data_IF_640212705245
#
_entry.id   IF_640212705245
#
_cell.length_a   1.000
_cell.length_b   1.000
_cell.length_c   1.000
_cell.angle_alpha   90.00
_cell.angle_beta   90.00
_cell.angle_gamma   90.00
#
_symmetry.space_group_name_H-M   'P 1'
#
loop_
_entity.id
_entity.type
_entity.pdbx_description
1 polymer ?
#
# COMPACT_ATOMS: atom_id res chain seq x y z
N UNK A 1 26.63 -16.27 -13.04
CA UNK A 1 25.75 -15.23 -12.74
C UNK A 1 25.91 -15.26 -10.95
N UNK A 2 26.39 -14.39 -10.45
CA UNK A 2 26.89 -14.04 -9.14
C UNK A 2 25.06 -13.03 -8.53
N UNK A 3 24.86 -13.91 -7.32
CA UNK A 3 23.56 -13.40 -6.75
C UNK A 3 24.35 -12.84 -4.99
N UNK A 4 24.79 -11.97 -4.67
CA UNK A 4 25.30 -11.21 -3.20
C UNK A 4 24.19 -9.92 -2.77
N UNK A 5 24.21 -10.01 -1.46
CA UNK A 5 24.30 -8.89 -0.43
C UNK A 5 24.88 -7.43 -1.48
N UNK A 6 24.28 -6.74 -1.32
CA UNK A 6 24.65 -5.19 -1.88
C UNK A 6 26.60 -4.55 -0.86
N UNK A 7 26.89 -4.53 -1.05
CA UNK A 7 28.14 -3.03 -0.51
C UNK A 7 28.73 -2.19 -1.12
N UNK A 8 29.37 -1.33 -0.29
CA UNK A 8 29.38 0.23 -0.33
C UNK A 8 30.21 0.45 -1.66
N UNK A 9 31.09 -0.39 -2.37
CA UNK A 9 31.41 0.26 -3.71
C UNK A 9 30.36 -0.42 -4.77
N UNK A 10 29.54 -1.14 -4.29
CA UNK A 10 27.98 -0.76 -5.53
C UNK A 10 27.63 0.37 -5.82
N UNK A 11 27.48 1.39 -5.07
CA UNK A 11 26.71 2.44 -4.84
C UNK A 11 26.73 3.08 -6.45
N UNK A 12 27.75 3.45 -6.48
CA UNK A 12 27.69 3.97 -8.25
C UNK A 12 27.10 3.26 -9.20
N UNK A 13 27.20 2.12 -9.15
CA UNK A 13 26.75 0.91 -9.89
C UNK A 13 25.02 0.82 -9.80
N UNK A 14 24.51 0.76 -8.88
CA UNK A 14 23.41 0.73 -8.26
C UNK A 14 22.65 2.09 -8.42
N UNK A 15 23.07 3.37 -8.41
CA UNK A 15 22.37 4.77 -8.76
C UNK A 15 22.24 5.03 -10.64
N UNK A 16 23.23 4.10 -10.87
CA UNK A 16 23.46 4.03 -12.51
C UNK A 16 22.27 3.04 -13.26
N UNK A 17 22.00 2.14 -12.21
CA UNK A 17 21.46 0.84 -13.00
C UNK A 17 19.92 1.68 -12.72
N UNK A 18 19.63 2.90 -12.09
CA UNK A 18 18.33 3.75 -12.43
C UNK A 18 18.27 4.90 -12.89
N UNK A 19 19.64 5.08 -13.00
CA UNK A 19 19.39 6.40 -14.48
C UNK A 19 19.30 5.55 -16.01
N UNK A 20 20.05 4.45 -15.97
CA UNK A 20 19.92 3.39 -17.30
C UNK A 20 18.51 3.34 -17.70
N UNK A 21 17.18 2.36 -16.24
CA UNK A 21 16.04 2.33 -16.43
C UNK A 21 15.21 3.47 -16.65
N UNK A 22 15.06 5.07 -15.60
CA UNK A 22 14.19 5.80 -15.74
C UNK A 22 14.56 6.94 -15.42
N UNK A 23 16.15 6.95 -16.27
CA UNK A 23 16.42 8.69 -16.47
C UNK A 23 17.00 9.02 -14.79
N UNK A 24 16.29 10.70 -15.06
CA UNK A 24 16.44 11.40 -13.37
C UNK A 24 14.66 11.26 -13.12
N UNK A 25 13.57 10.56 -13.62
CA UNK A 25 12.16 10.75 -13.47
C UNK A 25 12.15 9.35 -12.07
N UNK A 26 12.82 8.39 -11.64
CA UNK A 26 12.33 7.60 -10.86
C UNK A 26 11.54 8.12 -9.64
N UNK A 27 10.10 7.27 -9.22
CA UNK A 27 9.58 7.67 -8.21
C UNK A 27 10.28 8.10 -6.92
N UNK A 28 11.05 7.76 -6.64
CA UNK A 28 12.01 7.80 -5.46
C UNK A 28 13.11 8.10 -5.91
N UNK A 29 13.44 9.91 -5.75
CA UNK A 29 14.52 10.54 -6.48
C UNK A 29 15.81 10.22 -5.23
N UNK A 30 15.61 9.89 -3.73
CA UNK A 30 16.62 9.48 -2.59
C UNK A 30 17.69 8.35 -3.36
N UNK A 31 16.95 7.24 -4.45
CA UNK A 31 17.79 6.73 -5.23
C UNK A 31 18.65 7.33 -6.23
N UNK A 32 19.03 8.44 -6.50
CA UNK A 32 20.08 9.24 -6.80
C UNK A 32 20.91 9.71 -5.41
N UNK A 33 20.71 9.84 -4.56
CA UNK A 33 21.89 10.02 -3.20
C UNK A 33 22.42 8.99 -3.18
N UNK A 34 24.29 9.19 -3.14
CA UNK A 34 24.99 8.32 -2.60
C UNK A 34 25.10 8.10 -0.98
N UNK A 35 24.85 8.82 -0.52
CA UNK A 35 24.77 9.06 1.01
C UNK A 35 23.06 8.54 1.42
N UNK A 36 22.20 8.21 0.58
CA UNK A 36 21.09 7.31 1.26
C UNK A 36 21.07 6.21 0.49
N UNK A 37 21.48 5.65 -0.34
CA UNK A 37 21.98 4.34 -0.79
C UNK A 37 23.07 3.73 0.52
N UNK A 38 23.98 4.67 0.83
CA UNK A 38 24.68 3.62 1.70
C UNK A 38 23.84 3.74 2.75
N UNK A 39 23.16 4.14 3.72
CA UNK A 39 22.52 4.48 4.93
C UNK A 39 21.45 2.73 4.40
N UNK A 40 20.74 2.47 3.13
CA UNK A 40 20.23 1.38 3.08
C UNK A 40 20.86 0.30 3.20
N UNK A 41 22.09 0.17 2.48
CA UNK A 41 23.00 -0.75 2.73
C UNK A 41 23.10 -1.32 3.85
N UNK A 42 23.17 -0.87 5.01
CA UNK A 42 23.23 -0.63 6.34
C UNK A 42 21.98 -0.72 7.28
N UNK A 43 20.87 -1.06 6.60
CA UNK A 43 19.75 -0.85 7.13
C UNK A 43 19.35 -2.23 7.56
N UNK A 44 19.06 -2.92 9.15
CA UNK A 44 18.30 -3.88 8.99
C UNK A 44 17.09 -4.09 8.83
N UNK A 45 16.81 -3.63 8.07
CA UNK A 45 15.47 -3.15 7.30
C UNK A 45 14.97 -3.67 6.13
N UNK A 46 16.53 -4.45 5.90
CA UNK A 46 16.17 -4.13 4.40
C UNK A 46 17.20 -5.45 3.77
N UNK A 47 16.55 -6.14 2.99
CA UNK A 47 17.27 -7.19 2.32
C UNK A 47 17.67 -6.68 0.89
N UNK A 48 18.95 -6.01 1.06
CA UNK A 48 19.12 -5.74 -0.80
C UNK A 48 20.36 -6.33 -1.54
N UNK A 49 20.23 -6.61 -2.94
CA UNK A 49 20.81 -7.54 -3.39
C UNK A 49 21.31 -6.91 -4.74
N UNK A 50 22.35 -7.91 -5.04
CA UNK A 50 22.43 -7.36 -6.41
C UNK A 50 22.59 -8.55 -7.54
N UNK A 51 22.93 -8.64 -8.56
CA UNK A 51 23.47 -9.88 -9.54
C UNK A 51 24.66 -9.30 -10.48
N UNK A 52 25.46 -10.00 -10.46
CA UNK A 52 26.66 -9.82 -11.23
C UNK A 52 26.71 -10.53 -12.78
N UNK A 53 26.86 -9.92 -13.12
CA UNK A 53 27.18 -10.47 -15.11
C UNK A 53 28.89 -10.07 -15.39
N UNK A 54 29.57 -11.44 -15.61
CA UNK A 54 30.74 -10.83 -16.13
C UNK A 54 31.43 -10.36 -15.40
N UNK A 55 31.20 -9.91 -14.04
CA UNK A 55 32.03 -9.21 -12.85
C UNK A 55 31.63 -8.26 -12.74
N UNK A 56 30.24 -8.03 -12.97
CA UNK A 56 30.35 -6.23 -13.54
C UNK A 56 28.20 -6.27 -12.30
N UNK A 57 28.15 -5.53 -11.75
CA UNK A 57 26.63 -5.36 -11.32
C UNK A 57 25.82 -4.80 -12.23
N UNK A 58 25.13 -5.95 -12.47
CA UNK A 58 24.02 -5.97 -13.76
C UNK A 58 22.68 -5.91 -13.42
N UNK A 59 22.32 -6.22 -11.93
CA UNK A 59 21.06 -6.15 -11.45
C UNK A 59 21.05 -5.97 -10.31
N UNK A 60 20.07 -4.90 -9.59
CA UNK A 60 19.84 -4.34 -8.63
C UNK A 60 18.40 -5.01 -7.72
N UNK A 61 18.21 -5.27 -6.41
CA UNK A 61 16.62 -5.24 -6.03
C UNK A 61 16.60 -5.53 -4.39
N UNK A 62 15.78 -4.95 -3.94
CA UNK A 62 15.08 -5.17 -2.31
C UNK A 62 14.20 -5.62 -2.19
N UNK A 63 14.05 -6.18 -0.76
CA UNK A 63 13.50 -6.28 0.24
C UNK A 63 13.22 -5.39 1.23
N UNK A 64 11.91 -4.42 1.22
CA UNK A 64 11.67 -3.87 2.34
C UNK A 64 11.33 -4.38 3.27
N UNK A 65 11.80 -4.68 4.57
CA UNK A 65 10.50 -5.47 6.06
C UNK A 65 9.99 -4.74 6.45
N UNK A 66 9.22 -5.16 7.30
CA UNK A 66 8.69 -4.42 8.22
C UNK A 66 7.58 -3.20 7.21
N UNK A 67 7.06 -3.61 6.46
CA UNK A 67 5.81 -2.92 5.48
C UNK A 67 4.68 -2.25 5.91
N UNK A 68 4.58 -2.58 7.21
CA UNK A 68 3.53 -2.32 7.84
C UNK A 68 3.68 -1.86 9.04
N UNK A 69 3.68 -2.41 10.34
CA UNK A 69 4.29 -1.75 11.52
C UNK A 69 5.35 -1.93 11.88
N UNK A 70 6.10 -1.88 12.59
CA UNK A 70 7.66 -1.52 13.76
C UNK A 70 7.23 -3.16 13.87
N UNK A 71 6.43 -3.73 14.10
CA UNK A 71 6.48 -5.40 14.78
C UNK A 71 5.91 -6.40 13.93
N UNK A 72 5.48 -5.49 12.62
CA UNK A 72 4.70 -6.86 11.59
C UNK A 72 5.95 -7.38 10.90
N UNK A 73 5.76 -8.59 10.26
CA UNK A 73 6.32 -9.29 9.50
C UNK A 73 6.07 -9.18 8.20
N UNK A 74 6.15 -8.04 7.53
CA UNK A 74 5.33 -7.82 6.37
C UNK A 74 6.86 -7.64 5.00
N UNK A 75 7.29 -7.47 4.15
CA UNK A 75 7.91 -7.75 2.85
C UNK A 75 7.77 -6.67 1.92
N UNK A 76 8.04 -5.89 1.39
CA UNK A 76 7.33 -5.22 0.34
C UNK A 76 8.90 -5.60 -0.55
N UNK A 77 8.60 -6.65 -1.82
CA UNK A 77 9.80 -7.11 -2.71
C UNK A 77 9.77 -6.32 -3.77
N UNK A 78 10.62 -5.21 -3.83
CA UNK A 78 10.44 -4.42 -5.35
C UNK A 78 12.17 -3.74 -5.64
N UNK A 79 12.14 -2.68 -6.16
CA UNK A 79 13.17 -1.71 -6.67
C UNK A 79 14.22 -2.73 -7.38
N UNK A 80 13.71 -3.34 -8.46
CA UNK A 80 14.11 -4.14 -8.96
C UNK A 80 14.12 -3.77 -10.36
N UNK A 81 15.65 -3.57 -11.03
CA UNK A 81 16.40 -2.83 -12.26
C UNK A 81 17.51 -3.50 -12.42
N UNK A 82 17.35 -4.28 -14.02
CA UNK A 82 18.17 -4.44 -14.87
C UNK A 82 19.18 -3.91 -15.93
N UNK A 83 20.23 -3.88 -16.14
CA UNK A 83 21.11 -3.83 -17.20
C UNK A 83 20.20 -3.41 -18.66
N UNK A 84 19.59 -3.22 -19.25
CA UNK A 84 19.19 -3.03 -20.37
C UNK A 84 20.01 -3.54 -21.39
N UNK A 85 21.31 -3.66 -21.38
CA UNK A 85 21.96 -3.96 -22.08
C UNK A 85 22.50 -5.78 -21.89
N UNK A 86 22.02 -6.12 -20.81
CA UNK A 86 21.75 -7.38 -19.77
C UNK A 86 20.83 -8.29 -19.85
N UNK A 87 19.64 -7.38 -20.45
CA UNK A 87 18.12 -7.97 -20.62
C UNK A 87 17.99 -9.62 -21.38
N UNK A 88 17.19 -10.23 -21.23
CA UNK A 88 16.97 -11.64 -21.37
C UNK A 88 18.18 -12.73 -21.13
N UNK A 89 18.91 -12.77 -20.22
CA UNK A 89 19.67 -13.90 -19.08
C UNK A 89 18.65 -13.71 -18.50
N UNK A 90 17.87 -13.41 -18.05
CA UNK A 90 17.06 -14.36 -16.45
C UNK A 90 17.49 -13.07 -14.78
N UNK A 91 18.29 -12.50 -15.14
CA UNK A 91 18.66 -11.74 -14.10
C UNK A 91 17.32 -11.16 -12.97
N UNK A 92 16.34 -10.44 -13.53
CA UNK A 92 15.43 -9.85 -12.85
C UNK A 92 14.91 -11.07 -12.10
N UNK A 93 14.58 -12.31 -12.74
CA UNK A 93 14.16 -13.30 -11.97
C UNK A 93 14.87 -14.28 -11.34
N UNK A 94 16.09 -14.10 -11.30
CA UNK A 94 16.73 -14.85 -10.55
C UNK A 94 17.12 -13.91 -9.44
N UNK A 95 17.46 -12.68 -9.36
CA UNK A 95 17.37 -12.29 -8.09
C UNK A 95 16.32 -11.92 -7.68
N UNK A 96 15.40 -11.83 -7.75
CA UNK A 96 13.31 -11.87 -7.67
C UNK A 96 13.14 -13.09 -6.61
N UNK A 97 13.70 -14.11 -7.10
CA UNK A 97 14.03 -15.43 -6.37
C UNK A 97 14.79 -15.68 -5.21
N UNK A 98 15.83 -15.15 -5.38
CA UNK A 98 16.91 -14.85 -3.99
C UNK A 98 16.15 -13.48 -3.04
N UNK A 99 15.76 -12.41 -3.36
CA UNK A 99 14.97 -11.93 -2.76
C UNK A 99 14.08 -12.27 -1.74
N UNK A 100 12.86 -13.20 -2.56
CA UNK A 100 11.76 -14.22 -2.06
C UNK A 100 12.75 -15.05 -0.48
N UNK A 101 13.60 -15.60 -1.23
CA UNK A 101 14.25 -16.95 -0.30
C UNK A 101 15.22 -15.87 0.68
N UNK A 102 15.73 -14.99 0.58
CA UNK A 102 16.53 -14.25 1.65
C UNK A 102 15.11 -13.74 2.83
N UNK A 103 13.77 -13.57 2.49
CA UNK A 103 13.22 -13.02 3.14
C UNK A 103 12.02 -13.88 3.82
N UNK A 104 12.06 -15.05 3.19
CA UNK A 104 10.89 -15.88 3.60
C UNK A 104 10.95 -16.15 5.32
N UNK A 105 12.51 -16.05 5.98
CA UNK A 105 12.11 -16.80 6.66
C UNK A 105 12.20 -14.84 8.36
N UNK A 106 11.84 -14.02 7.37
CA UNK A 106 12.25 -12.57 7.94
C UNK A 106 10.42 -12.11 7.77
N UNK A 107 9.84 -12.84 7.21
CA UNK A 107 7.84 -12.16 7.01
C UNK A 107 6.94 -13.46 6.71
N UNK A 108 6.31 -12.69 7.37
CA UNK A 108 4.90 -13.51 6.89
C UNK A 108 3.66 -13.45 6.14
N UNK A 109 3.95 -12.20 5.65
CA UNK A 109 4.14 -11.85 4.48
C UNK A 109 4.24 -10.92 3.58
N UNK A 110 4.74 -11.54 1.85
CA UNK A 110 5.42 -10.60 1.54
C UNK A 110 4.57 -10.29 -0.03
N UNK A 111 4.52 -8.55 -0.60
CA UNK A 111 3.81 -8.53 -1.78
C UNK A 111 5.32 -7.21 -2.66
N UNK A 112 4.72 -7.60 -3.84
CA UNK A 112 5.28 -6.67 -4.72
C UNK A 112 4.18 -5.54 -5.53
N UNK A 113 4.39 -4.58 -6.34
CA UNK A 113 3.42 -3.28 -7.05
C UNK A 113 4.59 -3.91 -8.81
N UNK A 114 3.79 -4.47 -9.35
CA UNK A 114 3.93 -4.48 -10.95
C UNK A 114 3.64 -3.76 -11.84
N UNK A 115 4.19 -3.19 -12.48
CA UNK A 115 3.72 -2.14 -13.69
C UNK A 115 2.91 -2.84 -14.54
N UNK A 116 1.43 -2.01 -15.31
CA UNK A 116 0.88 -2.61 -15.91
C UNK A 116 1.26 -2.49 -17.26
N UNK A 117 2.35 -1.22 -18.15
CA UNK A 117 3.16 -0.96 -19.17
C UNK A 117 3.24 -2.47 -19.77
N UNK A 118 3.95 -3.10 -18.99
CA UNK A 118 4.74 -4.32 -19.62
C UNK A 118 4.48 -5.45 -18.92
N UNK A 119 4.27 -7.08 -18.97
CA UNK A 119 3.86 -7.73 -18.47
C UNK A 119 4.96 -8.84 -17.81
N UNK A 120 6.32 -7.95 -17.78
CA UNK A 120 7.57 -8.89 -17.39
C UNK A 120 7.50 -9.30 -15.45
N UNK A 121 6.97 -8.32 -15.23
CA UNK A 121 6.89 -8.29 -13.86
C UNK A 121 6.27 -9.38 -13.14
N UNK A 122 5.01 -9.22 -13.60
CA UNK A 122 3.94 -9.99 -13.35
C UNK A 122 4.25 -11.20 -13.47
N UNK A 123 4.67 -11.95 -14.87
CA UNK A 123 4.63 -12.95 -15.00
C UNK A 123 5.69 -13.81 -14.08
N UNK A 124 7.00 -12.65 -13.73
CA UNK A 124 7.84 -13.36 -12.81
C UNK A 124 7.30 -13.52 -11.48
N UNK A 125 6.24 -12.92 -10.68
CA UNK A 125 5.67 -12.84 -9.78
C UNK A 125 5.13 -14.22 -9.60
N UNK A 126 4.14 -14.22 -10.97
CA UNK A 126 3.16 -15.16 -11.19
C UNK A 126 3.91 -16.48 -10.74
N UNK A 127 5.18 -16.62 -11.83
CA UNK A 127 6.14 -18.04 -11.36
C UNK A 127 6.71 -18.45 -10.21
N UNK A 128 6.96 -17.42 -9.42
CA UNK A 128 7.39 -17.65 -8.05
C UNK A 128 6.65 -17.47 -7.06
N UNK A 129 4.94 -17.25 -7.43
CA UNK A 129 3.82 -17.68 -6.89
C UNK A 129 3.75 -16.86 -5.68
N UNK A 130 4.08 -14.99 -5.94
CA UNK A 130 2.95 -14.29 -6.00
C UNK A 130 2.13 -13.74 -6.25
N UNK A 131 1.10 -14.17 -6.14
CA UNK A 131 -0.56 -14.09 -6.84
C UNK A 131 -0.93 -12.71 -6.95
N UNK A 132 -1.75 -12.08 -7.90
CA UNK A 132 -1.95 -11.18 -7.65
C UNK A 132 -3.25 -10.97 -7.14
N UNK A 133 -3.43 -9.83 -6.35
CA UNK A 133 -4.78 -9.70 -5.03
C UNK A 133 -5.64 -8.40 -5.36
N UNK A 134 -4.83 -7.50 -6.18
CA UNK A 134 -5.73 -6.39 -6.67
C UNK A 134 -5.24 -5.68 -7.86
N UNK A 135 -5.51 -4.61 -8.33
CA UNK A 135 -5.19 -4.19 -9.36
C UNK A 135 -5.61 -2.33 -8.79
N UNK A 136 -4.25 -1.63 -9.19
CA UNK A 136 -4.37 -0.21 -8.63
C UNK A 136 -4.44 0.93 -9.62
N UNK A 137 -5.46 1.24 -9.90
CA UNK A 137 -5.76 1.76 -11.64
C UNK A 137 -4.82 3.38 -11.32
N UNK A 138 -4.10 3.58 -12.21
CA UNK A 138 -3.12 5.21 -11.84
C UNK A 138 -2.66 5.47 -10.93
N UNK A 139 -2.21 4.21 -9.93
CA UNK A 139 -1.89 4.88 -8.67
C UNK A 139 -0.89 5.73 -8.76
N UNK A 140 0.65 5.50 -9.70
CA UNK A 140 1.50 6.20 -9.10
C UNK A 140 2.09 7.33 -10.45
N UNK A 141 2.44 8.49 -9.91
CA UNK A 141 3.83 9.72 -10.96
C UNK A 141 4.56 9.15 -11.29
N UNK A 142 4.49 8.49 -12.95
CA UNK A 142 5.40 8.37 -13.81
C UNK A 142 5.60 9.53 -14.63
N UNK A 143 6.29 8.88 -15.96
CA UNK A 143 6.40 10.09 -17.05
C UNK A 143 4.43 10.48 -17.28
N UNK A 144 3.84 9.43 -17.03
CA UNK A 144 2.50 9.60 -16.57
C UNK A 144 1.86 8.76 -15.54
N UNK A 145 0.05 8.84 -15.14
CA UNK A 145 -0.05 7.88 -14.05
C UNK A 145 -0.17 6.47 -14.85
N UNK A 146 0.40 5.66 -14.16
CA UNK A 146 0.37 4.38 -14.46
C UNK A 146 -0.01 3.61 -13.60
N UNK A 147 -0.85 2.73 -14.00
CA UNK A 147 -1.82 1.24 -13.06
C UNK A 147 -0.95 -0.04 -12.79
N UNK A 148 -0.76 -0.38 -11.67
CA UNK A 148 -0.08 -1.29 -11.44
C UNK A 148 -1.01 -2.75 -10.46
N UNK A 149 -0.72 -4.24 -10.65
CA UNK A 149 -0.73 -4.83 -9.39
C UNK A 149 -0.17 -5.09 -8.88
N UNK A 150 -0.96 -5.98 -7.99
CA UNK A 150 -0.49 -5.93 -6.60
C UNK A 150 -0.71 -6.93 -6.04
N UNK A 151 0.15 -8.09 -6.06
CA UNK A 151 0.50 -9.45 -5.99
C UNK A 151 1.39 -9.90 -4.52
N UNK A 152 1.13 -10.75 -3.88
CA UNK A 152 1.54 -11.34 -2.75
C UNK A 152 1.40 -12.57 -2.21
N UNK A 153 2.10 -13.30 -1.16
CA UNK A 153 1.97 -14.27 -0.55
C UNK A 153 2.17 -14.11 1.06
N UNK A 154 1.92 -15.51 1.52
CA UNK A 154 1.58 -15.37 2.64
C UNK A 154 2.84 -16.62 2.79
N UNK A 155 3.93 -16.11 3.96
CA UNK A 155 5.09 -17.02 4.20
C UNK A 155 4.59 -17.92 5.87
N UNK A 156 5.47 -18.50 6.14
CA UNK A 156 6.09 -19.09 7.56
C UNK A 156 4.55 -18.83 8.29
N UNK A 157 4.18 -18.96 9.19
CA UNK A 157 3.21 -18.95 9.93
C UNK A 157 2.18 -17.75 9.45
N UNK A 158 2.15 -17.22 8.83
CA UNK A 158 1.31 -16.11 7.72
C UNK A 158 -0.39 -16.82 7.73
N UNK A 159 -0.47 -17.75 7.11
CA UNK A 159 -1.51 -18.66 6.85
C UNK A 159 -2.11 -19.28 8.40
N UNK A 160 -1.42 -19.67 9.06
CA UNK A 160 -2.04 -19.94 10.48
C UNK A 160 -2.49 -19.14 11.36
N UNK A 161 -2.21 -17.73 10.87
CA UNK A 161 -2.08 -16.88 11.81
C UNK A 161 -3.51 -15.57 11.33
N UNK A 162 -3.21 -16.32 9.89
CA UNK A 162 -5.10 -15.08 9.57
C UNK A 162 -6.06 -15.65 9.53
N UNK A 163 -6.62 -15.09 10.39
CA UNK A 163 -8.05 -15.33 11.30
C UNK A 163 -9.22 -15.84 9.63
N UNK A 164 -9.52 -17.19 9.94
CA UNK A 164 -10.40 -17.14 8.97
C UNK A 164 -12.01 -17.57 9.12
N UNK A 165 -12.86 -16.44 8.74
CA UNK A 165 -14.32 -16.51 8.57
C UNK A 165 -14.30 -14.94 9.52
N UNK A 166 -13.42 -13.99 9.82
CA UNK A 166 -13.55 -13.00 10.54
C UNK A 166 -14.21 -11.94 9.84
N UNK A 167 -13.41 -11.66 8.49
CA UNK A 167 -13.82 -10.74 7.62
C UNK A 167 -15.25 -10.78 7.06
N UNK A 168 -15.99 -9.34 7.49
CA UNK A 168 -17.16 -8.79 7.06
C UNK A 168 -16.73 -7.73 5.90
N UNK A 169 -17.30 -7.59 4.85
CA UNK A 169 -17.20 -7.08 4.43
C UNK A 169 -18.58 -6.08 3.32
N UNK A 170 -18.78 -5.16 2.47
CA UNK A 170 -19.75 -4.48 1.95
C UNK A 170 -19.61 -5.42 0.72
N UNK A 171 -20.76 -5.63 -0.43
CA UNK A 171 -21.32 -6.07 -1.61
C UNK A 171 -20.23 -5.60 -2.94
N UNK A 172 -19.67 -4.55 -2.35
CA UNK A 172 -18.59 -4.35 -3.46
C UNK A 172 -17.21 -4.71 -3.42
N UNK A 173 -16.83 -5.22 -2.05
CA UNK A 173 -15.42 -5.93 -2.00
C UNK A 173 -15.95 -7.22 -2.04
N UNK A 174 -17.08 -7.92 -1.75
CA UNK A 174 -16.82 -9.45 -2.37
C UNK A 174 -16.02 -9.92 -3.49
N UNK A 175 -16.62 -9.44 -4.57
CA UNK A 175 -15.67 -10.16 -5.75
C UNK A 175 -14.06 -10.07 -5.49
N UNK A 176 -13.70 -9.13 -5.31
CA UNK A 176 -11.97 -8.98 -4.92
C UNK A 176 -11.50 -9.99 -3.67
N UNK A 177 -12.12 -9.87 -2.51
CA UNK A 177 -12.71 -10.84 -1.70
C UNK A 177 -12.22 -12.41 -1.96
N UNK A 178 -12.85 -12.76 -2.69
CA UNK A 178 -13.30 -14.14 -3.47
C UNK A 178 -11.50 -14.38 -4.15
N UNK A 179 -11.71 -13.19 -5.39
CA UNK A 179 -10.29 -13.91 -6.46
C UNK A 179 -9.22 -13.85 -5.59
N UNK A 180 -9.17 -13.11 -4.59
CA UNK A 180 -8.13 -12.68 -3.90
C UNK A 180 -7.89 -14.75 -2.87
N UNK A 181 -8.40 -14.66 -2.22
CA UNK A 181 -8.23 -16.22 -1.15
C UNK A 181 -8.56 -17.49 -2.12
N UNK A 182 -9.04 -17.42 -3.18
CA UNK A 182 -9.06 -18.44 -4.32
C UNK A 182 -7.28 -18.31 -5.12
N UNK A 183 -7.11 -17.23 -5.46
CA UNK A 183 -5.15 -17.36 -5.64
C UNK A 183 -4.53 -17.66 -4.62
N UNK A 184 -4.41 -17.40 -3.48
CA UNK A 184 -3.74 -17.89 -2.63
C UNK A 184 -4.16 -19.07 -1.72
N UNK A 185 -5.26 -19.80 -2.38
CA UNK A 185 -5.36 -21.43 -2.34
C UNK A 185 -6.14 -21.15 -1.02
N UNK A 186 -6.79 -20.24 -0.30
CA UNK A 186 -7.51 -20.30 0.94
C UNK A 186 -8.97 -20.37 0.89
N UNK A 187 -9.41 -20.37 2.18
CA UNK A 187 -10.92 -20.52 2.35
C UNK A 187 -11.74 -19.02 1.47
N UNK A 188 -12.49 -19.42 0.37
CA UNK A 188 -13.27 -18.29 0.05
C UNK A 188 -14.23 -17.70 0.49
N UNK A 189 -15.05 -17.78 1.92
CA UNK A 189 -15.46 -18.11 2.91
C UNK A 189 -15.45 -16.50 3.75
N UNK A 190 -16.16 -15.53 2.56
CA UNK A 190 -16.22 -14.03 3.81
C UNK A 190 -17.53 -13.74 4.05
N UNK A 191 -18.07 -12.88 5.18
CA UNK A 191 -19.23 -12.88 5.27
C UNK A 191 -19.67 -11.86 4.86
N UNK A 192 -21.02 -11.33 3.79
CA UNK A 192 -20.96 -9.54 2.86
C UNK A 192 -22.05 -9.24 3.83
N UNK A 193 -22.07 -7.64 4.70
CA UNK A 193 -23.13 -7.42 5.02
C UNK A 193 -23.55 -6.27 3.99
N UNK A 194 -24.58 -6.83 3.34
CA UNK A 194 -25.31 -5.60 2.49
C UNK A 194 -26.07 -4.83 3.03
N UNK A 195 -26.30 -4.15 4.70
CA UNK A 195 -27.16 -3.03 4.90
C UNK A 195 -26.45 -2.70 6.02
N UNK A 196 -25.12 -2.06 5.69
CA UNK A 196 -24.34 -1.16 6.33
C UNK A 196 -24.20 0.33 6.15
N UNK A 197 -24.83 0.76 7.66
CA UNK A 197 -25.28 2.35 8.11
C UNK A 197 -23.48 3.29 7.79
N UNK A 198 -23.06 4.08 6.73
CA UNK A 198 -22.06 4.68 7.25
C UNK A 198 -21.64 5.51 8.83
N UNK A 199 -20.61 6.23 8.62
CA UNK A 199 -20.37 6.58 10.10
C UNK A 199 -20.75 7.79 9.65
N UNK A 200 -22.00 8.50 11.08
CA UNK A 200 -23.08 10.05 10.46
C UNK A 200 -21.59 10.91 10.36
N UNK A 201 -22.01 11.61 9.49
CA UNK A 201 -20.99 13.01 8.77
C UNK A 201 -21.56 14.29 9.18
N UNK A 202 -22.21 14.87 9.91
CA UNK A 202 -23.45 15.89 10.20
C UNK A 202 -22.96 16.54 11.96
N UNK A 203 -22.20 15.81 12.58
CA UNK A 203 -21.44 16.16 13.63
C UNK A 203 -21.18 17.70 13.52
N UNK A 204 -21.82 18.29 14.44
CA UNK A 204 -21.11 19.33 15.03
C UNK A 204 -20.25 19.95 16.29
N UNK A 205 -19.14 19.38 15.78
CA UNK A 205 -18.05 19.81 16.27
C UNK A 205 -16.68 20.37 16.00
N UNK A 206 -15.96 21.11 17.01
CA UNK A 206 -14.79 22.05 16.52
C UNK A 206 -13.49 20.96 16.37
N UNK A 207 -13.25 21.02 14.99
CA UNK A 207 -12.43 20.25 14.64
C UNK A 207 -11.01 21.49 14.18
N UNK A 208 -10.06 20.79 14.68
CA UNK A 208 -8.38 21.56 14.54
C UNK A 208 -7.38 20.93 14.03
N UNK A 209 -6.58 21.34 12.88
CA UNK A 209 -5.47 20.34 13.14
C UNK A 209 -5.05 20.30 14.58
N UNK A 210 -4.45 18.83 15.03
CA UNK A 210 -3.00 18.51 15.95
C UNK A 210 -2.16 19.75 16.37
N UNK A 211 -2.05 20.00 17.52
CA UNK A 211 -0.79 20.53 18.18
C UNK A 211 -0.02 19.58 18.54
N UNK A 212 0.78 19.98 19.29
CA UNK A 212 2.02 19.49 19.98
C UNK A 212 0.98 18.86 22.28
N UNK A 213 0.25 20.17 22.47
CA UNK A 213 -0.39 19.71 23.26
C UNK A 213 -1.68 18.78 23.07
N UNK A 214 -2.49 18.90 21.94
CA UNK A 214 -3.28 17.92 21.34
C UNK A 214 -2.64 16.20 21.50
N UNK A 215 -1.33 16.47 21.05
CA UNK A 215 -1.04 14.84 21.10
C UNK A 215 -0.51 13.88 21.91
N UNK A 216 -0.82 14.75 23.06
CA UNK A 216 -0.91 14.04 24.66
C UNK A 216 -2.34 13.49 25.10
N UNK A 217 -2.98 14.41 24.63
CA UNK A 217 -4.37 13.64 24.74
C UNK A 217 -4.89 12.55 23.91
N UNK A 218 -4.44 12.80 22.63
CA UNK A 218 -4.84 11.73 21.89
C UNK A 218 -4.07 10.36 21.76
N UNK A 219 -3.17 10.55 22.60
CA UNK A 219 -2.01 9.74 22.72
C UNK A 219 -2.98 8.82 23.78
N UNK A 220 -3.75 8.87 24.39
CA UNK A 220 -5.16 8.39 25.90
C UNK A 220 -6.22 7.69 25.05
N UNK A 221 -6.25 7.94 23.83
CA UNK A 221 -7.74 7.25 23.02
C UNK A 221 -7.07 6.00 22.26
N UNK A 222 -7.42 4.81 22.93
CA UNK A 222 -6.82 3.49 22.38
C UNK A 222 -7.59 2.97 21.62
N UNK A 223 -8.83 3.27 21.81
CA UNK A 223 -9.98 3.00 20.34
C UNK A 223 -9.79 3.45 18.49
N UNK A 224 -9.45 2.75 17.83
CA UNK A 224 -8.60 2.93 16.31
C UNK A 224 -7.45 2.55 16.24
N UNK A 225 -7.08 2.71 17.57
CA UNK A 225 -5.10 2.48 17.27
C UNK A 225 -4.43 1.02 18.03
N UNK A 226 -4.91 1.45 18.97
CA UNK A 226 -4.32 -0.16 19.93
C UNK A 226 -5.49 -1.39 19.83
N UNK A 227 -7.09 -0.77 20.26
CA UNK A 227 -8.59 -1.49 20.15
C UNK A 227 -9.12 -1.59 18.97
N UNK A 228 -9.63 -2.66 18.30
CA UNK A 228 -9.84 -1.96 17.30
C UNK A 228 -9.72 -1.65 16.22
N UNK A 229 -8.88 -1.36 15.62
CA UNK A 229 -8.21 -0.20 14.28
C UNK A 229 -8.87 -0.64 13.17
N UNK A 230 -9.35 0.31 12.87
CA UNK A 230 -10.25 0.00 11.28
C UNK A 230 -9.33 0.50 9.92
N UNK A 231 -8.16 1.22 10.37
CA UNK A 231 -7.47 1.53 9.43
C UNK A 231 -5.73 0.76 9.79
N UNK A 232 -5.62 0.48 8.21
CA UNK A 232 -4.20 -0.36 8.93
C UNK A 232 -3.17 0.96 7.68
N UNK A 233 -1.86 1.40 8.84
CA UNK A 233 -1.35 2.55 7.63
C UNK A 233 0.24 1.61 7.65
N UNK A 234 0.91 1.05 6.12
CA UNK A 234 2.19 0.96 5.76
C UNK A 234 3.09 2.31 5.69
N UNK A 235 2.99 3.38 6.45
CA UNK A 235 3.47 4.25 6.28
C UNK A 235 5.17 4.13 7.39
N UNK A 236 5.16 3.37 7.64
CA UNK A 236 6.55 3.07 8.32
C UNK A 236 7.64 2.03 6.95
N UNK A 237 6.97 2.39 5.66
CA UNK A 237 7.93 1.74 4.90
C UNK A 237 8.84 2.01 4.55
N UNK A 238 9.49 3.06 4.62
CA UNK A 238 10.53 3.82 4.19
C UNK A 238 11.46 4.03 5.03
N UNK A 239 12.63 2.84 5.25
CA UNK A 239 13.37 2.71 5.33
C UNK A 239 14.48 3.89 6.18
N UNK A 240 14.42 4.07 6.87
CA UNK A 240 14.47 5.11 8.32
C UNK A 240 13.57 6.41 8.04
N UNK A 241 13.04 6.69 6.56
CA UNK A 241 12.56 7.42 6.51
C UNK A 241 11.07 7.99 6.76
N UNK A 242 10.55 6.42 7.71
CA UNK A 242 9.25 6.56 7.89
C UNK A 242 8.79 7.60 9.01
N UNK A 243 10.29 7.50 9.85
CA UNK A 243 10.18 8.51 11.13
C UNK A 243 9.91 10.25 10.39
N UNK A 244 10.71 10.41 9.50
CA UNK A 244 10.49 11.97 8.71
C UNK A 244 9.18 11.84 8.03
N UNK A 245 8.80 10.80 7.15
CA UNK A 245 7.40 10.61 6.86
C UNK A 245 6.29 10.92 8.01
N UNK A 246 6.37 10.46 8.73
CA UNK A 246 5.54 10.19 9.94
C UNK A 246 5.59 11.76 10.72
N UNK A 247 6.28 12.37 10.84
CA UNK A 247 6.44 13.95 10.72
C UNK A 247 5.91 14.51 10.13
N UNK A 248 5.44 14.01 9.02
CA UNK A 248 4.69 14.86 8.05
C UNK A 248 3.00 14.60 7.90
N UNK A 249 2.71 13.95 8.66
CA UNK A 249 1.29 13.42 8.69
C UNK A 249 0.57 14.26 9.50
N UNK A 250 -0.17 14.81 9.24
CA UNK A 250 -1.46 15.94 9.43
C UNK A 250 -2.60 14.90 10.11
N UNK A 251 -3.12 15.69 11.25
CA UNK A 251 -3.84 15.33 12.03
C UNK A 251 -5.10 16.17 11.92
N UNK A 252 -6.19 16.14 11.82
CA UNK A 252 -7.66 16.63 12.50
C UNK A 252 -8.45 15.90 13.10
N UNK A 253 -8.27 17.14 14.40
CA UNK A 253 -8.66 16.41 15.86
C UNK A 253 -10.68 17.43 16.00
N UNK A 254 -11.17 16.02 16.45
CA UNK A 254 -12.22 16.65 16.94
C UNK A 254 -12.52 16.74 18.39
N UNK A 255 -13.00 18.13 18.48
CA UNK A 255 -13.41 18.70 19.95
C UNK A 255 -14.37 18.89 20.60
N UNK A 256 -15.11 18.79 21.50
CA UNK A 256 -16.12 19.07 22.27
C UNK A 256 -15.64 19.65 23.93
N UNK A 257 -15.38 21.25 23.44
CA UNK A 257 -15.13 21.86 24.51
C UNK A 257 -13.25 21.83 24.85
N UNK A 258 -13.13 21.57 25.68
CA UNK A 258 -11.76 20.58 26.43
C UNK A 258 -11.48 18.66 25.93
N UNK A 259 -12.76 17.94 25.74
CA UNK A 259 -12.59 16.98 25.05
C UNK A 259 -12.63 17.06 24.33
N UNK A 260 -11.87 15.74 24.00
CA UNK A 260 -10.83 14.95 22.51
C UNK A 260 -11.69 14.03 22.24
N UNK A 261 -12.80 14.10 20.98
CA UNK A 261 -13.77 13.07 20.53
C UNK A 261 -13.11 11.89 19.79
N UNK A 262 -12.26 12.94 19.19
CA UNK A 262 -11.61 12.05 18.20
C UNK A 262 -10.44 12.30 17.12
N UNK A 263 -10.22 11.54 15.91
CA UNK A 263 -9.03 12.04 14.79
C UNK A 263 -9.03 11.31 13.94
N UNK A 264 -8.72 12.10 12.89
CA UNK A 264 -8.30 11.28 11.48
C UNK A 264 -6.72 11.60 11.09
N UNK A 265 -5.97 10.74 10.94
CA UNK A 265 -4.55 11.05 10.55
C UNK A 265 -4.53 10.81 8.87
N UNK A 266 -3.42 11.66 7.92
CA UNK A 266 -3.62 11.43 7.05
C UNK A 266 -2.31 11.67 6.49
N UNK A 267 -1.62 11.63 5.51
CA UNK A 267 -0.37 11.41 4.79
C UNK A 267 -0.45 11.99 3.28
N UNK A 268 0.13 13.14 2.52
CA UNK A 268 0.47 13.60 1.58
C UNK A 268 1.74 13.28 0.76
N UNK A 269 1.94 12.77 0.09
CA UNK A 269 2.51 12.87 -0.69
C UNK A 269 2.86 13.46 -2.24
N UNK A 270 3.57 14.55 -2.18
CA UNK A 270 3.58 15.25 -3.12
C UNK A 270 3.59 14.82 -4.74
N UNK A 271 4.76 14.03 -4.97
CA UNK A 271 5.15 13.45 -5.63
C UNK A 271 4.15 13.00 -6.57
N UNK A 272 3.14 11.86 -5.72
CA UNK A 272 1.91 11.39 -6.64
C UNK A 272 1.03 12.17 -6.13
N UNK A 273 0.82 13.25 -5.64
CA UNK A 273 -0.57 13.66 -5.21
C UNK A 273 -1.23 12.90 -4.25
N UNK A 274 -0.86 12.04 -3.52
CA UNK A 274 -1.64 11.59 -3.12
C UNK A 274 -1.47 11.35 -1.75
N UNK A 275 -2.99 11.25 -1.31
CA UNK A 275 -3.21 11.45 0.53
C UNK A 275 -3.29 10.27 0.44
N UNK A 276 -2.91 9.49 1.56
CA UNK A 276 -3.43 8.35 2.11
C UNK A 276 -3.72 8.48 3.77
N UNK A 277 -5.22 8.20 3.89
CA UNK A 277 -5.60 8.21 5.10
C UNK A 277 -5.12 6.85 5.84
N UNK A 278 -4.37 7.33 7.30
CA UNK A 278 -3.40 6.29 8.17
C UNK A 278 -4.18 5.82 9.37
N UNK A 279 -4.75 6.79 10.13
CA UNK A 279 -5.44 6.45 11.51
C UNK A 279 -6.77 6.96 11.16
N UNK A 280 -7.77 6.16 12.15
CA UNK A 280 -8.78 6.72 12.97
C UNK A 280 -9.58 6.47 14.09
N UNK A 281 -9.30 7.11 14.69
CA UNK A 281 -9.09 7.37 16.29
C UNK A 281 -10.60 7.95 16.82
N UNK A 282 -11.32 7.20 17.92
CA UNK A 282 -12.24 7.88 18.69
C UNK A 282 -13.05 6.32 18.65
N UNK A 283 -14.12 7.52 20.01
CA UNK A 283 -15.39 6.34 20.70
C UNK A 283 -16.51 7.16 19.88
N UNK A 284 -16.81 8.36 19.51
CA UNK A 284 -17.69 8.99 18.90
C UNK A 284 -17.79 8.73 17.23
N UNK A 285 -19.54 7.66 16.97
CA UNK A 285 -19.54 7.83 15.29
C UNK A 285 -19.45 8.47 14.83
N UNK A 286 -20.23 9.61 15.25
CA UNK A 286 -20.13 10.97 14.36
C UNK A 286 -18.92 11.75 14.28
N UNK A 287 -18.35 11.46 15.77
CA UNK A 287 -16.93 12.78 15.61
C UNK A 287 -16.13 11.89 14.11
N UNK A 288 -16.33 10.20 13.96
CA UNK A 288 -15.31 9.38 13.05
C UNK A 288 -15.59 9.70 11.55
N UNK A 289 -16.91 9.89 11.25
CA UNK A 289 -17.62 10.07 10.47
C UNK A 289 -17.45 11.81 9.34
N UNK A 290 -17.64 12.65 10.40
CA UNK A 290 -17.28 13.80 10.07
C UNK A 290 -15.49 14.55 10.11
N UNK A 291 -14.81 13.68 10.72
CA UNK A 291 -13.50 13.69 10.50
C UNK A 291 -13.22 12.85 8.85
N UNK A 292 -13.78 11.91 8.43
CA UNK A 292 -13.13 11.28 7.78
C UNK A 292 -13.67 12.19 6.39
N UNK A 293 -15.48 13.19 6.51
CA UNK A 293 -15.31 13.82 5.43
C UNK A 293 -14.85 15.07 5.23
N UNK A 294 -14.35 15.60 6.25
CA UNK A 294 -13.19 16.73 6.57
C UNK A 294 -11.48 16.79 5.90
N UNK A 295 -11.20 15.18 6.41
CA UNK A 295 -9.99 14.72 5.72
C UNK A 295 -10.51 14.63 4.35
N UNK A 296 -11.23 14.09 3.48
CA UNK A 296 -11.42 13.96 2.27
C UNK A 296 -11.61 15.15 1.68
N UNK A 297 -12.47 16.36 2.01
CA UNK A 297 -12.36 18.08 1.73
C UNK A 297 -11.25 18.56 1.79
N UNK A 298 -10.33 17.98 2.73
CA UNK A 298 -8.93 18.51 3.27
C UNK A 298 -8.17 18.51 2.59
N UNK A 299 -7.55 17.01 1.93
CA UNK A 299 -7.34 16.53 0.69
C UNK A 299 -7.85 16.82 -0.86
N UNK A 300 -9.07 17.12 -0.93
CA UNK A 300 -8.96 17.63 -2.37
C UNK A 300 -8.53 19.28 -2.28
N UNK A 301 -9.33 19.80 -1.45
CA UNK A 301 -8.77 21.32 -1.41
C UNK A 301 -7.50 22.40 -1.16
N UNK A 302 -7.03 21.77 -0.33
CA UNK A 302 -6.08 22.03 0.24
C UNK A 302 -4.86 21.45 -0.43
N UNK A 303 -4.32 19.81 -0.91
CA UNK A 303 -3.30 19.71 -1.24
C UNK A 303 -3.71 19.57 -2.45
N UNK A 304 -4.57 19.65 -3.06
CA UNK A 304 -5.57 18.88 -4.60
C UNK A 304 -5.32 17.78 -4.72
N UNK A 305 -5.29 16.97 -3.86
CA UNK A 305 -4.67 15.46 -4.46
C UNK A 305 -5.37 15.01 -5.23
N UNK A 306 -5.00 14.16 -6.26
CA UNK A 306 -5.18 13.53 -7.32
C UNK A 306 -5.93 12.03 -7.37
N UNK A 307 -5.26 11.30 -5.94
CA UNK A 307 -5.94 10.37 -5.53
C UNK A 307 -5.86 10.26 -3.98
N UNK A 308 -7.25 9.35 -3.60
CA UNK A 308 -6.78 8.94 -2.02
C UNK A 308 -7.03 7.69 -1.94
N UNK A 309 -6.04 7.21 -0.76
CA UNK A 309 -5.73 5.60 -0.61
C UNK A 309 -6.74 5.50 0.90
N UNK A 310 -7.16 4.41 1.29
CA UNK A 310 -7.46 3.94 2.60
C UNK A 310 -6.79 2.19 2.58
N UNK A 311 -6.20 2.01 3.58
CA UNK A 311 -5.65 0.45 3.92
C UNK A 311 -6.81 -0.05 5.01
N UNK A 312 -8.18 -0.68 4.84
CA UNK A 312 -9.39 -1.05 5.47
C UNK A 312 -8.77 -2.16 6.16
N UNK A 313 -9.62 -2.28 7.45
CA UNK A 313 -9.60 -3.65 8.37
C UNK A 313 -11.06 -4.42 7.66
N UNK A 314 -10.46 -5.36 6.89
CA UNK A 314 -11.97 -6.05 6.37
C UNK A 314 -13.22 -7.06 7.12
N UNK A 315 -12.52 -6.45 8.29
CA UNK A 315 -13.41 -6.64 10.02
C UNK A 315 -14.43 -5.47 10.01
N UNK A 316 -13.80 -4.60 9.15
CA UNK A 316 -14.52 -2.88 9.28
C UNK A 316 -15.84 -2.52 8.16
N UNK A 317 -16.99 -2.98 8.27
CA UNK A 317 -17.76 -2.90 6.75
C UNK A 317 -18.35 -1.49 7.36
N UNK A 318 -18.29 -1.18 8.23
CA UNK A 318 -19.21 0.43 8.26
C UNK A 318 -18.05 1.05 8.06
N UNK A 319 -17.01 1.01 7.80
CA UNK A 319 -16.07 2.47 7.60
C UNK A 319 -15.67 2.04 6.01
N UNK A 320 -15.72 0.51 5.48
CA UNK A 320 -15.96 0.64 4.36
C UNK A 320 -17.29 1.29 3.23
N UNK A 321 -18.39 0.68 4.11
CA UNK A 321 -19.25 1.71 3.57
C UNK A 321 -19.27 2.85 3.56
N UNK A 322 -18.54 3.83 4.72
CA UNK A 322 -18.40 5.28 4.97
C UNK A 322 -17.40 5.95 3.84
N UNK A 323 -16.20 5.36 3.36
CA UNK A 323 -15.44 5.50 2.45
C UNK A 323 -15.92 5.03 1.23
N UNK A 324 -16.72 4.48 0.62
CA UNK A 324 -17.40 3.71 -0.78
C UNK A 324 -18.43 5.20 -0.80
N UNK A 325 -19.34 5.83 0.32
CA UNK A 325 -19.96 6.95 0.23
C UNK A 325 -19.36 8.50 0.05
N UNK A 326 -17.99 8.23 0.33
CA UNK A 326 -17.32 9.06 0.04
C UNK A 326 -16.44 9.30 -1.32
N UNK A 327 -16.91 7.99 -1.92
CA UNK A 327 -16.50 7.74 -3.37
C UNK A 327 -14.98 7.22 -3.91
N UNK A 328 -14.83 6.32 -2.42
CA UNK A 328 -13.55 5.30 -2.80
C UNK A 328 -14.42 3.97 -3.42
N UNK A 329 -13.75 3.53 -4.00
CA UNK A 329 -13.94 2.39 -4.58
C UNK A 329 -12.66 1.07 -4.14
N UNK A 330 -12.93 -0.59 -4.02
CA UNK A 330 -12.39 -1.21 -3.79
C UNK A 330 -11.36 -1.18 -5.24
N UNK A 331 -9.39 -1.41 -4.69
CA UNK A 331 -8.94 -1.71 -5.69
C UNK A 331 -8.34 -3.08 -5.61
N UNK A 332 -8.07 -3.79 -4.53
CA UNK A 332 -7.69 -4.73 -3.67
C UNK A 332 -8.38 -5.02 -2.54
N UNK A 333 -7.89 -6.57 -2.45
CA UNK A 333 -8.23 -7.24 -1.30
C UNK A 333 -6.99 -8.30 -0.74
N UNK A 334 -6.09 -8.08 0.19
CA UNK A 334 -4.91 -8.43 0.85
C UNK A 334 -5.39 -9.46 1.77
N UNK A 335 -5.61 -10.62 1.99
CA UNK A 335 -5.79 -11.76 2.85
C UNK A 335 -4.33 -11.45 4.23
N UNK A 336 -4.73 -11.23 5.10
CA UNK A 336 -3.76 -11.66 6.28
C UNK A 336 -2.93 -11.00 5.87
N UNK A 337 -2.77 -9.52 5.62
CA UNK A 337 -1.10 -8.60 5.00
C UNK A 337 -1.10 -8.22 7.00
N UNK A 338 -1.61 -7.50 8.02
CA UNK A 338 -1.41 -7.23 8.74
C UNK A 338 -1.36 -8.08 9.95
N UNK A 339 -0.60 -7.51 10.95
CA UNK A 339 -0.41 -8.42 12.15
C UNK A 339 -1.36 -7.67 13.24
N UNK A 340 -2.38 -8.04 14.09
CA UNK A 340 -2.73 -7.38 15.19
C UNK A 340 -2.87 -8.30 16.20
N UNK A 341 -2.64 -8.18 17.18
CA UNK A 341 -2.66 -8.93 18.57
C UNK A 341 -2.39 -9.99 18.30
N UNK A 342 -2.82 -11.59 17.52
CA UNK A 342 -2.55 -12.28 18.05
C UNK A 342 -2.66 -13.22 16.76
N UNK A 343 -3.57 -12.16 15.31
CA UNK A 343 -4.05 -12.96 14.25
C UNK A 343 -3.66 -12.02 13.46
N UNK A 344 -3.50 -12.67 12.12
CA UNK A 344 -3.58 -11.36 10.49
C UNK A 344 -4.91 -10.99 9.97
N UNK A 345 -5.79 -10.37 10.09
CA UNK A 345 -6.66 -9.38 9.59
C UNK A 345 -6.52 -9.73 8.37
N UNK A 346 -7.34 -9.29 7.51
CA UNK A 346 -7.66 -9.24 5.60
C UNK A 346 -7.29 -7.98 5.60
N UNK A 347 -6.65 -7.32 4.51
CA UNK A 347 -6.84 -5.16 4.54
C UNK A 347 -7.94 -5.22 3.23
N UNK A 348 -8.77 -4.64 2.78
CA UNK A 348 -9.61 -4.01 2.20
C UNK A 348 -8.38 -2.47 1.47
N UNK A 349 -7.80 -2.75 0.05
CA UNK A 349 -7.37 -1.03 -0.20
C UNK A 349 -8.43 -0.99 -1.44
N UNK A 350 -8.77 0.88 -0.76
CA UNK A 350 -9.88 1.41 -1.15
C UNK A 350 -9.18 2.52 -1.72
N UNK A 351 -9.72 3.12 -2.64
CA UNK A 351 -8.87 3.99 -4.01
C UNK A 351 -9.94 5.10 -4.28
N UNK A 352 -9.94 6.44 -4.10
CA UNK A 352 -10.74 7.62 -4.73
C UNK A 352 -9.81 7.86 -6.13
N UNK A 353 -10.22 8.45 -7.13
CA UNK A 353 -9.44 9.38 -8.02
C UNK A 353 -10.18 10.40 -8.92
N UNK A 354 -9.46 11.69 -8.83
CA UNK A 354 -9.95 12.66 -9.08
C UNK A 354 -8.95 13.14 -10.30
N UNK A 355 -8.61 12.45 -10.77
CA UNK A 355 -7.91 12.49 -12.45
C UNK A 355 -8.93 12.12 -13.37
N UNK A 356 -8.74 12.55 -14.78
CA UNK A 356 -9.37 11.76 -16.05
C UNK A 356 -8.91 11.00 -16.40
N UNK A 357 -9.91 10.04 -16.48
CA UNK A 357 -9.48 8.02 -16.57
C UNK A 357 -8.74 8.27 -18.18
N UNK A 358 -7.43 7.81 -18.01
CA UNK A 358 -6.86 7.24 -19.19
C UNK A 358 -5.73 6.33 -18.21
N UNK A 359 -5.88 5.13 -18.24
CA UNK A 359 -5.16 4.18 -18.10
C UNK A 359 -3.85 3.85 -18.69
N UNK A 360 -3.35 4.29 -20.19
CA UNK A 360 -2.65 4.38 -20.96
C UNK A 360 -2.76 2.91 -21.57
N UNK A 361 -1.12 2.66 -21.86
CA UNK A 361 -1.20 1.49 -22.24
C UNK A 361 -1.27 0.01 -20.89
N UNK A 362 -2.18 -1.13 -21.19
CA UNK A 362 -2.21 -2.03 -20.29
C UNK A 362 -1.86 -3.05 -20.98
N UNK A 363 -0.59 -4.12 -19.99
CA UNK A 363 -0.70 -5.29 -20.70
C UNK A 363 -0.68 -6.09 -19.40
N UNK A 364 -1.26 -7.27 -19.23
CA UNK A 364 -1.51 -8.02 -18.13
C UNK A 364 -1.05 -9.65 -18.60
N UNK A 365 -0.68 -10.13 -17.55
CA UNK A 365 -0.91 -11.62 -17.17
C UNK A 365 -2.47 -12.21 -17.67
N UNK A 366 -2.88 -13.19 -17.50
CA UNK A 366 -4.63 -13.87 -17.58
C UNK A 366 -4.86 -13.43 -15.86
N UNK A 367 -4.01 -13.69 -14.93
CA UNK A 367 -4.31 -13.54 -14.25
C UNK A 367 -4.50 -12.18 -13.07
N UNK A 368 -3.78 -11.34 -13.62
CA UNK A 368 -3.84 -10.01 -13.21
C UNK A 368 -4.96 -9.33 -14.26
N UNK A 369 -5.65 -10.11 -14.74
CA UNK A 369 -6.84 -9.67 -15.83
C UNK A 369 -8.09 -10.08 -15.55
N UNK A 370 -7.89 -10.75 -14.47
CA UNK A 370 -9.33 -10.79 -13.40
C UNK A 370 -9.60 -9.58 -12.72
N UNK A 371 -8.37 -9.30 -12.07
CA UNK A 371 -8.48 -8.36 -11.41
C UNK A 371 -9.03 -6.98 -12.32
N UNK A 372 -8.04 -6.55 -13.07
CA UNK A 372 -8.54 -5.30 -14.12
C UNK A 372 -9.63 -5.67 -14.58
N UNK A 373 -10.65 -6.82 -14.35
CA UNK A 373 -11.53 -6.69 -15.08
C UNK A 373 -13.07 -6.40 -13.71
N UNK A 374 -12.56 -6.91 -13.13
CA UNK A 374 -13.27 -6.67 -11.74
C UNK A 374 -12.94 -5.30 -10.56
N UNK A 375 -12.21 -4.42 -10.97
CA UNK A 375 -11.66 -2.98 -10.75
C UNK A 375 -12.17 -1.78 -11.81
N UNK A 376 -12.10 -2.05 -12.98
CA UNK A 376 -12.03 -1.07 -14.02
C UNK A 376 -12.94 -0.49 -14.26
N UNK A 377 -14.32 -1.54 -14.37
CA UNK A 377 -15.71 -0.86 -15.13
C UNK A 377 -16.26 0.27 -13.51
N UNK A 378 -16.12 -0.57 -12.55
CA UNK A 378 -16.48 0.92 -11.32
C UNK A 378 -15.69 2.08 -11.33
N UNK A 379 -14.42 1.88 -11.45
CA UNK A 379 -14.06 3.49 -11.29
C UNK A 379 -14.39 3.66 -12.39
N UNK A 380 -14.05 3.22 -13.93
CA UNK A 380 -14.71 4.35 -15.02
C UNK A 380 -15.91 4.53 -14.97
N UNK A 381 -17.23 4.07 -14.40
CA UNK A 381 -18.23 4.16 -14.05
C UNK A 381 -18.76 5.43 -13.51
N UNK A 382 -17.55 5.81 -12.29
CA UNK A 382 -17.80 6.53 -11.24
C UNK A 382 -17.04 7.85 -11.85
N UNK A 383 -16.24 8.22 -12.33
CA UNK A 383 -15.52 9.37 -13.32
C UNK A 383 -16.30 9.81 -14.17
N UNK A 384 -17.12 8.87 -14.76
CA UNK A 384 -18.12 9.30 -15.46
C UNK A 384 -19.22 10.18 -15.13
N UNK A 385 -19.62 9.49 -13.77
CA UNK A 385 -20.89 9.91 -13.08
C UNK A 385 -20.38 10.81 -12.48
N UNK A 386 -19.19 11.61 -12.20
CA UNK A 386 -19.10 12.87 -11.54
C UNK A 386 -18.41 13.67 -12.39
N UNK A 387 -18.48 13.85 -13.95
CA UNK A 387 -18.33 14.74 -14.64
C UNK A 387 -19.26 15.08 -15.82
N UNK A 388 -20.45 14.28 -15.19
CA UNK A 388 -21.85 14.85 -16.26
C UNK A 388 -22.81 15.48 -15.01
#
# INVERSE_FOLDING_TARGET
MNIRPVAEEDIEAIINLFRLNYGEDYAIPEFYDPMWVKRGIYSDHIIWLVAENEGRVAASGACILNAGDYNDHIGEIGRVVVDPTAGGKGLGRALLAALIDASDEQVEFAFAEARTTHPKTQKICDHLGLVPLGFLPMAYQMTWRESFVISGQLFGNGRVLRETGAAVVIPEVEPLAKLSLKNLGLDESVAVQAKVKAYPSDGQFTVKPLTGEGMVRLLKIEHGRFVEPEIFSAMQVDLGYAQLHARRADYLVAQAGDHTLGAVGFHFEEHDKTVRLIELIGEDDTAQGTLLRLAVETAEQKYNAEILTCDVNAESPRLQQTLHELGFLPAAYIPGMVFHRTHRPDVVKMMKLRVPWDLGPIELTEASREYFNAVTPRFERRMKDEVG
#
